data_IF_208961871860
#
_entry.id   IF_208961871860
#
_cell.length_a   1.000
_cell.length_b   1.000
_cell.length_c   1.000
_cell.angle_alpha   90.00
_cell.angle_beta   90.00
_cell.angle_gamma   90.00
#
_symmetry.space_group_name_H-M   'P 1'
#
loop_
_entity.id
_entity.type
_entity.pdbx_description
1 polymer ?
#
# COMPACT_ATOMS: atom_id res chain seq x y z
N UNK A 1 -47.38 28.99 -1.49
CA UNK A 1 -46.11 28.44 -1.72
C UNK A 1 -45.93 26.75 -1.30
N UNK A 2 -45.84 26.08 -1.83
CA UNK A 2 -46.33 24.83 -1.53
C UNK A 2 -44.86 24.02 -2.17
N UNK A 3 -43.74 23.64 -1.00
CA UNK A 3 -42.64 22.97 -1.19
C UNK A 3 -43.29 21.37 -1.44
N UNK A 4 -42.99 20.46 -2.42
CA UNK A 4 -43.17 19.39 -2.49
C UNK A 4 -41.77 19.04 -1.74
N UNK A 5 -42.03 18.31 -0.78
CA UNK A 5 -40.50 16.79 -0.60
C UNK A 5 -41.15 16.13 -1.10
N UNK A 6 -40.00 15.61 -2.07
CA UNK A 6 -40.04 14.73 -2.87
C UNK A 6 -38.61 13.99 -1.87
N UNK A 7 -39.54 12.92 -1.35
CA UNK A 7 -38.85 11.83 -0.85
C UNK A 7 -38.09 10.72 -1.50
N UNK A 8 -37.03 10.51 -0.90
CA UNK A 8 -36.24 9.63 -1.51
C UNK A 8 -36.74 8.34 -1.51
N UNK A 9 -36.88 8.15 -2.43
CA UNK A 9 -37.64 5.98 -2.25
C UNK A 9 -36.82 5.10 -2.15
N UNK A 10 -36.66 3.97 -1.81
CA UNK A 10 -35.80 2.70 -1.71
C UNK A 10 -35.42 2.71 -2.55
N UNK A 11 -36.42 2.57 -3.99
CA UNK A 11 -35.87 2.41 -5.08
C UNK A 11 -34.47 3.36 -6.02
N UNK A 12 -34.82 4.89 -5.70
CA UNK A 12 -33.78 5.51 -5.88
C UNK A 12 -32.37 5.76 -5.11
N UNK A 13 -32.58 4.83 -4.26
CA UNK A 13 -31.12 4.54 -3.03
C UNK A 13 -30.58 3.27 -4.12
N UNK A 14 -31.71 2.54 -4.02
CA UNK A 14 -31.18 1.62 -5.10
C UNK A 14 -30.44 1.24 -6.18
N UNK A 15 -31.11 2.45 -6.99
CA UNK A 15 -30.51 2.71 -8.27
C UNK A 15 -29.22 3.41 -8.23
N UNK A 16 -28.94 3.76 -7.46
CA UNK A 16 -27.19 5.13 -6.99
C UNK A 16 -26.54 4.29 -6.24
N UNK A 17 -27.29 2.79 -5.70
CA UNK A 17 -26.38 1.65 -5.23
C UNK A 17 -25.43 1.02 -6.62
N UNK A 18 -26.70 0.81 -7.02
CA UNK A 18 -26.00 -0.19 -8.45
C UNK A 18 -25.49 1.05 -9.41
N UNK A 19 -25.75 2.15 -9.22
CA UNK A 19 -24.99 2.51 -10.68
C UNK A 19 -23.28 3.09 -9.90
N UNK A 20 -23.17 3.02 -8.94
CA UNK A 20 -21.64 3.47 -7.93
C UNK A 20 -20.83 2.48 -8.19
N UNK A 21 -21.71 0.93 -7.83
CA UNK A 21 -21.06 -0.63 -7.94
C UNK A 21 -20.45 -1.06 -9.32
N UNK A 22 -21.57 -0.14 -11.11
CA UNK A 22 -21.16 -0.40 -11.68
C UNK A 22 -19.52 0.47 -12.42
N UNK A 23 -19.82 2.09 -11.65
CA UNK A 23 -18.60 2.33 -12.00
C UNK A 23 -17.45 2.17 -11.69
N UNK A 24 -17.16 1.64 -10.21
CA UNK A 24 -16.32 1.01 -9.06
C UNK A 24 -15.63 -0.24 -10.41
N UNK A 25 -16.75 -1.13 -10.57
CA UNK A 25 -16.24 -2.28 -12.13
C UNK A 25 -15.41 -2.10 -12.69
N UNK A 26 -15.93 -1.04 -13.52
CA UNK A 26 -15.45 -0.32 -14.88
C UNK A 26 -14.07 0.04 -14.29
N UNK A 27 -14.25 0.67 -13.56
CA UNK A 27 -12.18 1.79 -13.10
C UNK A 27 -11.44 0.09 -12.84
N UNK A 28 -12.12 -1.02 -12.27
CA UNK A 28 -11.20 -1.93 -11.72
C UNK A 28 -10.99 -2.62 -12.94
N UNK A 29 -11.62 -2.71 -14.11
CA UNK A 29 -11.45 -3.64 -15.17
C UNK A 29 -10.18 -2.64 -15.86
N UNK A 30 -10.60 -1.32 -15.96
CA UNK A 30 -9.43 -0.53 -16.72
C UNK A 30 -8.05 -0.86 -15.76
N UNK A 31 -8.18 -0.40 -14.66
CA UNK A 31 -6.87 -0.64 -14.23
C UNK A 31 -6.42 -1.98 -13.75
N UNK A 32 -6.95 -2.94 -14.17
CA UNK A 32 -6.32 -4.64 -14.23
C UNK A 32 -6.03 -4.47 -15.58
N UNK A 33 -6.25 -4.05 -16.83
CA UNK A 33 -6.04 -4.00 -18.53
C UNK A 33 -4.75 -3.10 -18.33
N UNK A 34 -4.59 -1.87 -17.99
CA UNK A 34 -3.54 -1.06 -17.72
C UNK A 34 -2.21 -2.21 -17.26
N UNK A 35 -2.83 -2.38 -16.13
CA UNK A 35 -1.56 -2.94 -15.53
C UNK A 35 -1.39 -4.42 -16.58
N UNK A 36 -2.04 -4.73 -17.18
CA UNK A 36 -1.76 -6.23 -18.43
C UNK A 36 -0.56 -5.49 -19.42
N UNK A 37 -0.63 -4.56 -19.65
CA UNK A 37 -0.47 -3.75 -20.89
C UNK A 37 0.79 -3.32 -20.35
N UNK A 38 1.20 -3.19 -19.06
CA UNK A 38 2.74 -2.71 -18.57
C UNK A 38 3.43 -4.21 -18.52
N UNK A 39 2.69 -4.91 -18.37
CA UNK A 39 3.55 -6.23 -17.79
C UNK A 39 3.87 -6.85 -19.56
N UNK A 40 3.41 -6.69 -21.16
CA UNK A 40 4.08 -7.21 -22.29
C UNK A 40 4.71 -6.26 -22.81
N UNK A 41 5.11 -4.49 -22.21
CA UNK A 41 6.36 -4.25 -22.65
C UNK A 41 7.58 -4.49 -22.15
N UNK A 42 7.90 -5.75 -21.51
CA UNK A 42 9.00 -6.15 -21.25
C UNK A 42 9.06 -7.54 -22.15
N UNK A 43 9.42 -7.32 -23.07
CA UNK A 43 9.12 -8.69 -24.18
C UNK A 43 10.08 -8.56 -25.00
N UNK A 44 10.90 -8.66 -25.68
CA UNK A 44 11.87 -8.56 -26.44
C UNK A 44 13.27 -8.32 -26.46
N UNK A 45 14.35 -9.33 -25.96
CA UNK A 45 15.74 -9.60 -26.19
C UNK A 45 16.12 -10.83 -25.89
N UNK A 46 16.67 -11.24 -27.25
CA UNK A 46 17.52 -12.29 -27.27
C UNK A 46 16.65 -13.91 -27.74
N UNK A 47 16.64 -14.70 -28.53
CA UNK A 47 18.00 -14.55 -29.65
C UNK A 47 19.46 -15.87 -29.60
N UNK A 48 18.66 -17.22 -30.26
CA UNK A 48 19.04 -18.14 -29.69
C UNK A 48 20.65 -18.53 -30.25
N UNK A 49 20.85 -19.58 -29.73
CA UNK A 49 21.61 -20.72 -30.21
C UNK A 49 21.92 -22.11 -28.92
N UNK A 50 21.87 -23.19 -29.91
CA UNK A 50 21.79 -24.58 -28.82
C UNK A 50 23.29 -24.81 -29.02
N UNK A 51 22.94 -26.30 -27.98
CA UNK A 51 23.83 -27.59 -27.89
C UNK A 51 24.10 -27.97 -27.10
N UNK A 52 23.19 -29.76 -27.03
CA UNK A 52 23.22 -30.86 -26.17
C UNK A 52 24.06 -30.95 -25.40
N UNK A 53 24.49 -31.39 -24.28
CA UNK A 53 24.75 -32.94 -23.76
C UNK A 53 24.11 -33.22 -22.73
N UNK A 54 24.17 -34.98 -22.74
CA UNK A 54 23.96 -35.55 -21.46
C UNK A 54 24.29 -35.65 -20.42
N UNK A 55 24.20 -35.57 -19.75
CA UNK A 55 25.03 -35.64 -18.28
C UNK A 55 24.48 -36.39 -17.15
N UNK A 56 24.72 -37.73 -16.98
CA UNK A 56 24.23 -38.81 -15.66
C UNK A 56 24.97 -38.23 -14.39
N UNK A 57 23.92 -38.23 -13.22
CA UNK A 57 25.01 -37.58 -11.89
C UNK A 57 23.77 -37.35 -10.72
N UNK A 58 23.71 -38.87 -10.52
CA UNK A 58 23.30 -38.80 -9.02
C UNK A 58 23.97 -38.21 -7.94
N UNK A 59 23.33 -37.36 -6.76
CA UNK A 59 23.80 -36.50 -6.36
C UNK A 59 22.61 -36.39 -4.93
N UNK A 60 22.46 -37.40 -3.78
CA UNK A 60 22.03 -36.79 -3.04
C UNK A 60 22.57 -35.78 -2.33
N UNK A 61 21.79 -34.27 -2.00
CA UNK A 61 22.82 -33.35 -1.92
C UNK A 61 21.16 -32.38 -0.75
N UNK A 62 20.52 -32.18 -0.04
CA UNK A 62 19.55 -31.47 1.16
C UNK A 62 20.33 -30.34 0.93
N UNK A 63 20.19 -28.99 0.12
CA UNK A 63 20.61 -28.00 0.15
C UNK A 63 19.73 -26.71 0.11
N UNK A 64 19.01 -26.57 1.45
CA UNK A 64 17.96 -25.68 1.94
C UNK A 64 18.99 -23.69 1.53
N UNK A 65 18.60 -23.45 0.73
CA UNK A 65 18.56 -22.15 0.01
C UNK A 65 17.26 -21.49 0.01
N UNK A 66 16.87 -20.98 1.31
CA UNK A 66 16.03 -20.45 1.24
C UNK A 66 15.56 -18.92 0.86
N UNK A 67 14.68 -19.53 -1.02
CA UNK A 67 14.54 -18.30 -2.04
C UNK A 67 12.64 -17.74 -1.18
N UNK A 68 13.00 -16.76 -0.45
CA UNK A 68 12.28 -15.79 -0.10
C UNK A 68 11.05 -15.30 -0.88
N UNK A 69 11.30 -15.23 -1.59
CA UNK A 69 9.83 -15.56 -3.04
C UNK A 69 8.79 -16.07 -2.82
N UNK A 70 8.49 -16.65 -1.54
CA UNK A 70 7.46 -17.33 -1.31
C UNK A 70 6.25 -16.26 -0.10
N UNK A 71 6.73 -15.67 0.72
CA UNK A 71 6.00 -14.55 1.53
C UNK A 71 5.29 -13.62 0.65
N UNK A 72 4.20 -13.67 -0.28
CA UNK A 72 2.89 -12.66 -0.69
C UNK A 72 2.35 -13.01 0.52
N UNK A 73 1.93 -12.13 1.05
CA UNK A 73 1.07 -11.94 2.43
C UNK A 73 -0.47 -12.61 1.31
N UNK A 74 -0.11 -14.01 1.87
CA UNK A 74 -1.52 -14.73 1.81
C UNK A 74 -2.88 -13.92 2.35
N UNK A 75 -3.62 -13.04 1.54
CA UNK A 75 -5.01 -12.57 1.85
C UNK A 75 -5.30 -13.11 2.44
N UNK A 76 -5.55 -12.86 4.05
CA UNK A 76 -6.11 -13.80 5.13
C UNK A 76 -7.52 -13.85 4.32
N UNK A 77 -8.54 -14.96 4.03
CA UNK A 77 -9.46 -15.34 3.75
C UNK A 77 -10.37 -15.09 5.19
N UNK A 78 -11.00 -13.60 4.91
CA UNK A 78 -11.95 -13.24 5.87
C UNK A 78 -12.98 -14.31 6.08
N UNK A 79 -12.94 -15.25 7.38
CA UNK A 79 -14.10 -16.39 7.28
C UNK A 79 -15.15 -15.79 7.56
N UNK A 80 -16.04 -16.64 7.89
CA UNK A 80 -17.42 -16.89 8.47
C UNK A 80 -17.91 -15.95 10.13
N UNK A 81 -16.58 -16.54 10.42
CA UNK A 81 -16.43 -16.64 12.10
C UNK A 81 -15.93 -14.84 12.14
N UNK A 82 -15.03 -14.49 11.81
CA UNK A 82 -14.49 -12.85 11.31
C UNK A 82 -15.33 -11.85 11.54
N UNK A 83 -16.64 -12.31 10.73
CA UNK A 83 -17.50 -11.36 10.62
C UNK A 83 -17.96 -11.43 11.43
N UNK A 84 -18.39 -12.90 12.26
CA UNK A 84 -19.43 -12.69 13.53
C UNK A 84 -19.32 -12.11 14.56
N UNK A 85 -17.86 -12.40 14.94
CA UNK A 85 -16.95 -11.28 15.73
C UNK A 85 -17.13 -10.19 15.97
N UNK A 86 -16.73 -9.35 14.99
CA UNK A 86 -17.11 -7.97 14.22
C UNK A 86 -18.23 -7.54 13.96
N UNK A 87 -19.48 -8.20 14.02
CA UNK A 87 -20.95 -7.85 14.30
C UNK A 87 -20.91 -7.32 15.95
N UNK A 88 -20.67 -8.96 16.10
CA UNK A 88 -20.68 -8.92 17.76
C UNK A 88 -20.44 -7.40 18.98
N UNK A 89 -18.66 -7.44 18.78
CA UNK A 89 -17.94 -6.39 18.89
C UNK A 89 -18.45 -4.71 18.67
N UNK A 90 -19.14 -5.04 17.61
CA UNK A 90 -20.06 -3.61 16.72
C UNK A 90 -20.87 -2.99 17.63
N UNK A 91 -21.98 -4.24 18.60
CA UNK A 91 -23.27 -4.38 18.82
C UNK A 91 -23.02 -3.55 19.95
N UNK A 92 -21.85 -4.43 20.77
CA UNK A 92 -21.15 -3.88 21.84
C UNK A 92 -20.82 -2.80 22.37
N UNK A 93 -20.24 -2.32 21.23
CA UNK A 93 -19.53 -0.86 21.56
C UNK A 93 -20.61 0.21 20.99
N UNK A 94 -21.13 -0.30 20.26
CA UNK A 94 -22.85 1.07 19.76
C UNK A 94 -23.80 1.07 21.34
N UNK A 95 -23.78 -0.55 21.61
CA UNK A 95 -25.00 -0.17 23.26
C UNK A 95 -23.79 0.78 24.26
N UNK A 96 -22.52 1.22 24.04
CA UNK A 96 -21.68 1.64 25.03
C UNK A 96 -21.81 2.94 25.01
N UNK A 97 -21.49 3.16 23.26
CA UNK A 97 -21.70 4.92 23.66
C UNK A 97 -23.07 5.29 22.95
N UNK A 98 -24.28 4.39 22.65
CA UNK A 98 -25.28 4.84 22.26
C UNK A 98 -25.52 4.96 20.44
N UNK A 99 -26.69 4.71 20.15
CA UNK A 99 -27.11 4.43 18.89
C UNK A 99 -26.85 5.86 18.26
N UNK A 100 -27.32 6.74 18.39
CA UNK A 100 -26.84 8.54 17.46
C UNK A 100 -25.60 8.94 17.29
N UNK A 101 -24.41 8.56 18.77
CA UNK A 101 -23.01 8.67 18.91
C UNK A 101 -22.62 8.02 18.11
N UNK A 102 -22.85 6.56 17.69
CA UNK A 102 -22.66 5.41 17.23
C UNK A 102 -22.18 5.52 15.90
N UNK A 103 -23.53 6.41 14.68
CA UNK A 103 -23.90 6.65 13.85
C UNK A 103 -23.27 7.99 13.59
N UNK A 104 -22.88 8.83 14.56
CA UNK A 104 -22.40 9.89 14.26
C UNK A 104 -20.63 10.23 14.34
N UNK A 105 -20.01 8.97 14.59
CA UNK A 105 -18.39 8.63 14.22
C UNK A 105 -18.00 8.61 13.12
N UNK A 106 -17.11 9.56 13.23
CA UNK A 106 -16.31 9.66 11.70
C UNK A 106 -15.57 7.99 11.70
N UNK A 107 -15.19 7.53 10.37
CA UNK A 107 -14.40 7.24 10.26
C UNK A 107 -13.34 6.83 11.26
N UNK A 108 -12.42 7.53 11.13
CA UNK A 108 -11.31 7.73 11.90
C UNK A 108 -11.31 7.71 13.04
N UNK A 109 -12.69 7.88 13.98
CA UNK A 109 -12.64 7.59 15.60
C UNK A 109 -13.42 5.82 15.69
N UNK A 110 -13.65 5.42 14.77
CA UNK A 110 -14.10 4.29 14.49
C UNK A 110 -13.01 3.22 14.24
N UNK A 111 -12.14 3.79 13.37
CA UNK A 111 -10.92 2.63 12.80
C UNK A 111 -10.38 2.51 14.45
N UNK A 112 -10.02 3.66 15.25
CA UNK A 112 -8.79 3.28 16.15
C UNK A 112 -9.46 1.98 17.55
N UNK A 113 -10.31 2.10 17.88
CA UNK A 113 -11.19 0.48 18.83
C UNK A 113 -11.00 -0.77 17.68
N UNK A 114 -11.18 -0.27 16.58
CA UNK A 114 -11.08 -1.46 15.98
C UNK A 114 -9.99 -2.17 15.29
N UNK A 115 -8.91 -1.69 15.38
CA UNK A 115 -7.58 -1.91 15.46
C UNK A 115 -6.88 -2.09 16.68
N UNK A 116 -7.39 -1.99 17.65
CA UNK A 116 -6.70 -2.36 18.97
C UNK A 116 -7.57 -3.77 18.90
N UNK A 117 -8.78 -4.16 18.77
CA UNK A 117 -9.33 -5.13 18.68
C UNK A 117 -8.91 -7.01 18.28
N UNK A 118 -8.79 -5.97 16.79
CA UNK A 118 -8.51 -7.06 15.82
C UNK A 118 -7.14 -7.12 15.07
N UNK A 119 -5.78 -5.43 15.34
CA UNK A 119 -4.90 -5.96 15.12
C UNK A 119 -4.06 -6.48 15.97
N UNK A 120 -3.08 -7.33 16.05
CA UNK A 120 -2.94 -7.84 17.41
C UNK A 120 -1.17 -6.83 17.55
N UNK A 121 -1.31 -6.51 18.64
CA UNK A 121 -0.27 -5.72 19.16
C UNK A 121 1.40 -5.65 18.21
N UNK A 122 1.60 -7.33 18.61
CA UNK A 122 2.88 -7.54 17.61
C UNK A 122 3.15 -7.18 16.56
N UNK A 123 2.25 -7.51 15.79
CA UNK A 123 2.17 -7.32 14.21
C UNK A 123 2.34 -5.64 14.14
N UNK A 124 1.49 -4.71 14.88
CA UNK A 124 1.59 -3.08 14.63
C UNK A 124 3.47 -2.78 15.31
N UNK A 125 3.48 -3.23 16.24
CA UNK A 125 4.86 -3.31 16.87
C UNK A 125 5.73 -4.24 15.52
N UNK A 126 5.56 -4.93 14.96
CA UNK A 126 6.68 -5.13 13.80
C UNK A 126 6.64 -4.30 12.43
N UNK A 127 5.51 -3.54 11.91
CA UNK A 127 5.18 -2.63 11.33
C UNK A 127 5.85 -1.28 11.30
N UNK A 128 5.65 -0.89 12.56
CA UNK A 128 6.83 -0.12 13.47
C UNK A 128 7.54 -0.12 13.13
N UNK A 129 8.08 -0.85 13.93
CA UNK A 129 9.89 -1.31 14.07
C UNK A 129 10.38 -1.08 12.19
N UNK A 130 9.45 -1.55 11.59
CA UNK A 130 10.17 -1.40 10.17
C UNK A 130 10.28 -0.39 9.40
N UNK A 131 9.06 0.20 9.50
CA UNK A 131 8.99 1.93 9.10
C UNK A 131 10.14 2.62 10.12
N UNK A 132 9.90 2.73 10.80
CA UNK A 132 11.28 3.53 11.53
C UNK A 132 12.79 3.02 11.12
N UNK A 133 12.94 1.74 10.88
CA UNK A 133 14.25 1.04 10.33
C UNK A 133 14.31 1.47 8.79
N UNK A 134 13.45 1.84 8.07
CA UNK A 134 13.24 1.79 6.49
C UNK A 134 13.78 3.14 5.95
N UNK A 135 15.26 2.80 5.18
CA UNK A 135 16.19 3.62 4.28
C UNK A 135 16.07 2.75 3.15
N UNK A 136 16.48 3.47 2.24
CA UNK A 136 16.98 3.58 0.76
C UNK A 136 18.61 2.66 0.61
N UNK A 137 17.90 1.11 0.06
CA UNK A 137 19.15 0.61 -0.44
C UNK A 137 19.88 1.02 -1.69
N UNK A 138 21.20 0.76 -1.70
CA UNK A 138 21.34 0.51 -3.18
C UNK A 138 20.72 1.41 -3.77
N UNK A 139 20.74 2.73 -3.78
CA UNK A 139 19.70 4.06 -4.43
C UNK A 139 18.25 3.15 -5.08
N UNK A 140 18.17 2.31 -4.55
CA UNK A 140 16.81 1.90 -5.19
C UNK A 140 15.48 2.40 -4.63
N UNK A 141 15.25 3.64 -4.90
CA UNK A 141 14.26 4.61 -4.48
C UNK A 141 12.79 3.89 -4.81
N UNK A 142 12.40 3.29 -5.86
CA UNK A 142 11.22 2.11 -6.36
C UNK A 142 10.86 1.30 -5.40
N UNK A 143 11.99 0.59 -4.83
CA UNK A 143 11.26 -0.45 -3.71
C UNK A 143 11.32 0.46 -2.46
N UNK A 144 11.88 1.17 -2.16
CA UNK A 144 11.69 2.01 -0.68
C UNK A 144 10.43 2.62 -0.54
N UNK A 145 9.83 3.26 -2.15
CA UNK A 145 9.21 4.02 -1.67
C UNK A 145 7.71 3.33 -1.67
N UNK A 146 7.90 2.18 -2.71
CA UNK A 146 6.56 0.86 -2.70
C UNK A 146 6.52 0.47 -0.96
N UNK A 147 7.40 0.16 -0.50
CA UNK A 147 7.44 -0.09 0.96
C UNK A 147 6.85 0.55 1.91
N UNK A 148 7.55 1.86 1.96
CA UNK A 148 7.20 3.02 2.56
C UNK A 148 5.40 2.84 2.20
N UNK A 149 5.10 3.09 1.31
CA UNK A 149 3.37 2.88 0.99
C UNK A 149 2.63 2.00 1.51
N UNK A 150 3.02 0.44 1.35
CA UNK A 150 2.75 -0.45 2.08
C UNK A 150 2.83 0.12 3.59
N UNK A 151 3.56 0.08 4.34
CA UNK A 151 3.54 0.58 5.72
C UNK A 151 2.76 1.46 5.75
N UNK A 152 2.97 2.38 5.37
CA UNK A 152 1.90 3.83 5.64
C UNK A 152 0.42 3.08 5.50
N UNK A 153 -0.12 2.35 4.14
CA UNK A 153 -1.47 2.16 4.13
C UNK A 153 -2.06 1.29 5.20
N UNK A 154 -0.89 0.50 6.17
CA UNK A 154 -1.19 -0.24 7.00
C UNK A 154 -1.80 0.20 8.11
N UNK A 155 -0.32 1.46 8.58
CA UNK A 155 -0.86 2.03 9.69
C UNK A 155 -1.33 3.03 9.54
N UNK A 156 -2.06 4.00 8.69
CA UNK A 156 -2.97 4.85 8.35
C UNK A 156 -4.21 4.75 8.74
N UNK A 157 -4.56 3.45 8.84
CA UNK A 157 -5.51 2.61 9.18
C UNK A 157 -6.05 3.24 11.06
N UNK A 158 -4.26 3.54 11.51
CA UNK A 158 -4.30 4.18 12.98
C UNK A 158 -4.11 5.69 12.91
N UNK A 159 -4.17 6.31 12.01
CA UNK A 159 -4.54 7.65 12.03
C UNK A 159 -3.05 8.78 12.44
N UNK A 160 -1.95 9.01 11.57
CA UNK A 160 -1.15 10.01 11.91
C UNK A 160 -1.62 11.02 10.67
N UNK A 161 -0.88 12.43 10.67
CA UNK A 161 -1.16 13.52 9.89
C UNK A 161 0.00 12.99 8.73
N UNK A 162 -0.69 13.90 7.80
CA UNK A 162 0.74 13.75 6.41
C UNK A 162 1.61 14.46 6.52
N UNK A 163 2.21 15.37 7.36
CA UNK A 163 3.50 16.06 7.99
C UNK A 163 3.76 15.38 8.73
N UNK A 164 3.66 13.91 9.41
CA UNK A 164 4.06 12.42 10.01
C UNK A 164 5.25 12.07 9.03
N UNK A 165 4.12 12.02 7.88
CA UNK A 165 4.46 10.81 6.59
C UNK A 165 5.57 11.53 5.60
N UNK A 166 5.83 12.95 5.72
CA UNK A 166 6.42 13.67 4.82
C UNK A 166 7.73 13.82 5.83
N UNK A 167 7.96 13.95 7.28
CA UNK A 167 9.29 13.77 7.60
C UNK A 167 9.24 12.31 8.05
N UNK A 168 9.05 11.25 8.23
CA UNK A 168 9.60 10.32 7.67
C UNK A 168 9.75 9.42 6.38
N UNK A 169 8.82 9.91 5.92
CA UNK A 169 10.28 9.77 4.34
C UNK A 169 11.25 9.81 4.24
N UNK A 170 11.38 11.46 4.27
CA UNK A 170 12.54 12.35 4.34
C UNK A 170 13.91 11.47 5.01
N UNK A 171 13.40 11.02 6.29
CA UNK A 171 14.31 10.34 7.37
C UNK A 171 15.02 9.16 6.74
N UNK A 172 14.02 8.76 5.38
CA UNK A 172 14.80 7.56 5.17
C UNK A 172 15.58 7.51 3.89
N UNK A 173 15.92 8.79 3.42
CA UNK A 173 16.22 8.88 2.19
C UNK A 173 18.30 9.03 2.74
N UNK A 174 19.09 8.93 2.11
CA UNK A 174 20.79 9.37 1.51
C UNK A 174 20.67 10.83 2.38
N UNK A 175 21.56 11.13 3.43
CA UNK A 175 21.54 12.47 3.36
C UNK A 175 22.15 13.36 2.08
N UNK A 176 22.54 13.25 1.31
CA UNK A 176 22.91 13.74 -0.37
C UNK A 176 22.00 14.30 -1.01
N UNK A 177 21.07 13.55 -0.60
CA UNK A 177 19.43 14.31 -1.21
C UNK A 177 18.77 14.46 -0.11
N UNK A 178 18.70 13.96 1.04
CA UNK A 178 17.49 14.55 2.43
C UNK A 178 17.84 16.30 2.46
N UNK A 179 18.93 16.47 2.44
CA UNK A 179 19.27 18.11 2.34
C UNK A 179 18.37 18.58 1.10
N UNK A 180 18.39 18.48 0.12
CA UNK A 180 17.88 18.77 -1.07
C UNK A 180 16.36 18.87 -1.07
N UNK A 181 15.84 17.70 -0.17
CA UNK A 181 14.28 18.13 -0.04
C UNK A 181 14.22 18.58 1.10
N UNK A 182 14.83 18.33 1.98
CA UNK A 182 14.51 19.55 3.20
C UNK A 182 14.12 21.33 2.37
N UNK A 183 14.87 21.42 1.85
CA UNK A 183 15.13 22.91 1.22
C UNK A 183 14.21 23.19 0.33
N UNK A 184 13.37 22.11 -0.34
CA UNK A 184 12.39 22.36 -1.23
C UNK A 184 10.73 22.34 -0.33
N UNK A 185 11.16 21.93 1.02
CA UNK A 185 9.72 22.14 2.14
C UNK A 185 8.49 21.52 1.21
N UNK A 186 8.81 20.11 1.00
CA UNK A 186 7.21 19.41 0.78
C UNK A 186 6.25 19.36 1.56
N UNK A 187 5.17 20.05 1.35
CA UNK A 187 4.51 19.37 2.39
C UNK A 187 3.53 18.05 1.87
N UNK A 188 3.88 17.55 0.83
CA UNK A 188 2.83 16.47 0.81
C UNK A 188 3.81 15.09 0.28
N UNK A 189 3.37 13.82 0.66
CA UNK A 189 4.39 12.57 0.18
C UNK A 189 4.16 12.32 -1.08
N UNK A 190 3.66 12.59 -2.17
CA UNK A 190 3.66 12.45 -3.21
C UNK A 190 4.80 13.71 -4.03
N UNK A 191 5.13 15.15 -3.24
CA UNK A 191 5.84 15.55 -4.18
C UNK A 191 7.12 15.29 -3.40
N UNK A 192 7.21 14.68 -2.19
CA UNK A 192 8.59 14.68 -1.86
C UNK A 192 9.15 13.55 -2.58
N UNK A 193 8.68 12.40 -2.39
CA UNK A 193 8.46 11.09 -3.30
C UNK A 193 9.05 11.57 -5.08
N UNK A 194 8.78 12.45 -5.57
CA UNK A 194 9.13 13.17 -7.37
C UNK A 194 10.31 13.89 -6.55
N UNK A 195 10.54 14.59 -5.97
CA UNK A 195 11.71 15.93 -6.00
C UNK A 195 12.81 14.58 -5.48
N UNK A 196 12.57 13.76 -4.83
CA UNK A 196 13.44 12.06 -3.82
C UNK A 196 14.09 11.59 -5.25
N UNK A 197 13.11 10.87 -6.54
CA UNK A 197 13.56 10.54 -7.49
C UNK A 197 13.71 11.28 -8.33
N UNK A 198 13.80 12.71 -8.75
CA UNK A 198 14.64 13.54 -9.57
C UNK A 198 15.95 13.90 -9.64
N UNK A 199 16.04 14.33 -8.04
CA UNK A 199 17.62 13.73 -7.77
C UNK A 199 18.59 12.59 -7.80
N UNK A 200 18.12 11.75 -7.16
CA UNK A 200 18.92 10.50 -7.55
C UNK A 200 18.81 10.23 -9.28
N UNK A 201 18.10 10.67 -10.15
CA UNK A 201 18.07 10.21 -11.34
C UNK A 201 19.34 11.34 -11.70
N UNK A 202 19.08 12.57 -11.53
CA UNK A 202 20.39 13.57 -11.81
C UNK A 202 21.90 13.30 -11.19
N UNK A 203 22.07 12.69 -10.67
CA UNK A 203 23.54 11.88 -9.97
C UNK A 203 23.41 11.03 -10.84
N UNK A 204 22.62 10.27 -10.72
CA UNK A 204 23.19 8.68 -11.89
C UNK A 204 23.83 8.86 -13.16
N UNK A 205 22.93 10.30 -13.67
CA UNK A 205 23.44 10.72 -15.20
C UNK A 205 24.91 11.29 -14.73
N UNK A 206 25.18 12.13 -13.74
CA UNK A 206 26.26 12.58 -13.84
C UNK A 206 27.27 11.93 -13.21
N UNK A 207 27.09 10.80 -12.71
CA UNK A 207 28.14 10.04 -12.70
C UNK A 207 28.48 9.08 -13.98
N UNK A 208 27.58 8.83 -14.91
CA UNK A 208 27.48 8.25 -16.02
C UNK A 208 28.88 8.66 -16.71
N UNK A 209 28.63 10.48 -16.61
CA UNK A 209 28.85 11.40 -17.42
C UNK A 209 30.22 11.59 -16.96
N UNK A 210 30.91 11.34 -16.03
CA UNK A 210 32.52 11.91 -15.43
C UNK A 210 32.90 10.51 -15.85
N UNK A 211 32.26 9.07 -15.73
CA UNK A 211 33.00 7.58 -16.03
C UNK A 211 33.14 7.38 -17.84
N UNK A 212 32.50 7.99 -18.60
CA UNK A 212 33.25 8.58 -19.91
C UNK A 212 33.94 9.12 -20.44
#
# INVERSE_FOLDING_TARGET
>A
MTNTRSGMTPDVIEEMINRRVAKALEAHEINRNLRLENKNGIGNINGGNGNGNEGNGNGHGENRNGDGRGDRPVAHEYTYQDFMNALTWWNSDKRIIGTDAAYALSWRKLVKPMTEVYCSRNEIQKMETELWNLSVKNNDMATYTQRFQELTMMYTKMVPEDEDWVEKFIGGLPDNIQENVIAAEPTRLQNVVQIANNLMDKKLKAYAEKNT
#
